data_IF_154851822973
#
_entry.id   IF_154851822973
#
_cell.length_a   1.000
_cell.length_b   1.000
_cell.length_c   1.000
_cell.angle_alpha   90.00
_cell.angle_beta   90.00
_cell.angle_gamma   90.00
#
_symmetry.space_group_name_H-M   'P 1'
#
loop_
_entity.id
_entity.type
_entity.pdbx_description
1 polymer ?
#
# COMPACT_ATOMS: atom_id res chain seq x y z
N UNK A 1 2.51 -17.60 0.02
CA UNK A 1 3.39 -17.09 0.37
C UNK A 1 3.05 -15.59 0.47
N UNK A 2 2.92 -15.02 1.95
CA UNK A 2 1.98 -13.50 1.41
C UNK A 2 3.26 -12.20 1.70
N UNK A 3 3.48 -11.94 0.77
CA UNK A 3 4.42 -10.68 0.87
C UNK A 3 4.50 -9.49 1.04
N UNK A 4 4.84 -8.47 1.55
CA UNK A 4 4.28 -7.20 1.25
C UNK A 4 5.56 -6.05 0.83
N UNK A 5 5.02 -4.88 0.27
CA UNK A 5 6.09 -3.95 -0.37
C UNK A 5 6.11 -2.80 0.67
N UNK A 6 7.05 -2.90 1.40
CA UNK A 6 7.58 -1.72 2.38
C UNK A 6 8.01 -0.67 1.74
N UNK A 7 8.20 0.81 2.02
CA UNK A 7 8.54 1.78 1.74
C UNK A 7 9.72 2.25 2.39
N UNK A 8 10.99 2.15 2.54
CA UNK A 8 11.86 2.06 3.54
C UNK A 8 12.49 3.53 3.73
N UNK A 9 12.71 4.08 4.59
CA UNK A 9 13.49 5.64 4.79
C UNK A 9 14.94 5.05 5.51
N UNK A 10 15.20 5.65 3.73
CA UNK A 10 16.96 5.62 3.90
C UNK A 10 17.21 7.32 3.98
N UNK A 11 18.35 7.60 4.30
CA UNK A 11 18.54 8.86 4.05
C UNK A 11 19.17 9.55 2.54
N UNK A 12 18.93 8.50 1.53
CA UNK A 12 18.83 8.71 -0.11
C UNK A 12 17.07 9.74 -0.17
N UNK A 13 17.42 11.01 -0.97
CA UNK A 13 16.31 11.35 -1.22
C UNK A 13 15.14 10.74 -1.97
N UNK A 14 15.89 9.59 -2.46
CA UNK A 14 14.54 8.77 -3.82
C UNK A 14 14.18 7.54 -2.26
N UNK A 15 13.04 7.19 -2.71
CA UNK A 15 12.18 6.01 -1.68
C UNK A 15 12.52 4.91 -2.27
N UNK A 16 13.06 4.43 -1.19
CA UNK A 16 13.31 2.54 -1.63
C UNK A 16 12.20 1.50 -1.28
N UNK A 17 11.55 1.24 -2.15
CA UNK A 17 10.69 0.09 -2.05
C UNK A 17 11.45 -1.43 -1.71
N UNK A 18 11.07 -2.11 -0.79
CA UNK A 18 11.77 -3.97 -0.80
C UNK A 18 10.57 -4.95 -0.10
N UNK A 19 10.65 -5.65 -0.59
CA UNK A 19 9.56 -6.94 -0.49
C UNK A 19 10.41 -7.10 0.95
N UNK A 20 9.07 -7.69 1.64
CA UNK A 20 8.74 -8.21 3.22
C UNK A 20 7.96 -9.52 3.09
N UNK A 21 8.05 -10.58 3.35
CA UNK A 21 7.74 -12.24 4.13
C UNK A 21 6.85 -11.42 5.40
N UNK A 22 6.14 -11.11 5.54
CA UNK A 22 5.22 -10.82 7.17
C UNK A 22 5.01 -12.09 7.42
N UNK A 23 4.53 -13.08 6.91
CA UNK A 23 3.81 -14.57 6.96
C UNK A 23 2.65 -14.33 7.89
N UNK A 24 2.29 -13.09 7.95
CA UNK A 24 0.75 -12.30 9.11
C UNK A 24 0.05 -11.44 8.13
N UNK A 25 -1.62 -11.51 8.19
CA UNK A 25 -2.41 -10.76 7.22
C UNK A 25 -1.91 -9.65 8.41
N UNK A 26 -1.84 -8.06 7.36
CA UNK A 26 -1.99 -7.28 8.00
C UNK A 26 -2.90 -6.18 8.03
N UNK A 27 -3.79 -6.56 6.68
CA UNK A 27 -4.83 -6.12 6.43
C UNK A 27 -5.77 -7.34 6.20
N UNK A 28 -7.13 -7.41 6.50
CA UNK A 28 -8.48 -8.12 6.35
C UNK A 28 -9.46 -7.14 5.09
N UNK A 29 -9.59 -7.81 4.25
CA UNK A 29 -10.51 -7.16 3.23
C UNK A 29 -11.97 -7.04 3.86
N UNK A 30 -12.28 -6.19 3.83
CA UNK A 30 -14.06 -6.07 4.69
C UNK A 30 -14.99 -7.18 3.39
N UNK A 31 -16.00 -7.59 4.15
CA UNK A 31 -16.64 -8.48 3.80
C UNK A 31 -17.85 -8.56 2.81
N UNK A 32 -18.10 -6.84 2.87
CA UNK A 32 -19.24 -6.37 1.93
C UNK A 32 -19.05 -5.11 1.50
N UNK A 33 -18.81 -4.56 0.05
CA UNK A 33 -18.17 -3.47 -0.01
C UNK A 33 -19.35 -2.92 -1.27
N UNK A 34 -20.87 -3.55 -1.29
CA UNK A 34 -21.61 -3.60 -2.44
C UNK A 34 -22.32 -1.85 -2.26
N UNK A 35 -22.37 -1.66 -0.89
CA UNK A 35 -22.75 0.05 -0.45
C UNK A 35 -21.95 0.91 -0.66
N UNK A 36 -20.79 0.42 -1.32
CA UNK A 36 -19.51 1.31 -1.29
C UNK A 36 -19.67 2.75 -2.22
N UNK A 37 -19.47 3.92 -1.68
CA UNK A 37 -19.98 5.29 -2.00
C UNK A 37 -18.53 6.10 -2.68
N UNK A 38 -18.91 6.24 -4.19
CA UNK A 38 -17.63 7.01 -4.81
C UNK A 38 -17.42 7.93 -4.14
N UNK A 39 -15.86 8.48 -3.60
CA UNK A 39 -15.01 9.50 -3.16
C UNK A 39 -15.26 10.23 -3.44
N UNK A 40 -15.82 11.66 -3.08
CA UNK A 40 -15.36 13.39 -3.67
C UNK A 40 -15.23 13.56 -2.35
N UNK A 41 -14.08 14.90 -2.64
CA UNK A 41 -13.45 15.55 -1.59
C UNK A 41 -14.47 16.55 -0.77
N UNK A 42 -15.71 16.86 -1.39
CA UNK A 42 -16.56 17.99 -1.04
C UNK A 42 -17.24 16.69 0.04
N UNK A 43 -17.12 15.58 0.29
CA UNK A 43 -18.47 14.78 0.64
C UNK A 43 -18.08 15.13 2.22
N UNK A 44 -19.02 15.04 3.39
CA UNK A 44 -17.88 14.58 4.95
C UNK A 44 -18.33 13.64 4.81
N UNK A 45 -17.55 13.10 5.83
CA UNK A 45 -17.46 11.31 5.99
C UNK A 45 -17.99 11.04 6.94
N UNK A 46 -18.83 10.05 6.70
CA UNK A 46 -19.81 9.48 7.72
C UNK A 46 -19.41 8.17 8.52
N UNK A 47 -19.52 8.02 9.76
CA UNK A 47 -19.64 6.91 10.19
C UNK A 47 -19.91 5.52 9.49
N UNK A 48 -18.84 4.63 9.24
CA UNK A 48 -19.44 3.35 8.70
C UNK A 48 -19.86 3.32 7.39
N UNK A 49 -19.38 4.49 6.14
CA UNK A 49 -19.20 4.19 5.24
C UNK A 49 -18.42 4.03 4.68
N UNK A 50 -18.32 3.47 3.68
CA UNK A 50 -17.33 2.51 2.69
C UNK A 50 -16.79 3.41 1.26
N UNK A 51 -16.17 4.24 1.14
CA UNK A 51 -15.48 4.85 -0.13
C UNK A 51 -14.96 4.29 -1.15
N UNK A 52 -15.37 4.21 -2.45
CA UNK A 52 -14.57 3.78 -3.85
C UNK A 52 -13.60 4.98 -4.00
N UNK A 53 -13.03 4.89 -4.80
CA UNK A 53 -11.98 5.60 -6.07
C UNK A 53 -12.35 5.01 -7.36
N UNK A 54 -13.28 5.08 -8.17
CA UNK A 54 -13.25 4.29 -9.54
C UNK A 54 -12.36 4.91 -10.52
N UNK A 55 -11.51 3.96 -11.07
CA UNK A 55 -10.61 4.41 -12.03
C UNK A 55 -9.16 4.53 -11.71
N UNK A 56 -9.03 5.00 -10.07
CA UNK A 56 -8.05 4.75 -9.56
C UNK A 56 -6.86 5.28 -9.95
N UNK A 57 -6.29 4.52 -11.17
CA UNK A 57 -5.21 4.88 -12.12
C UNK A 57 -5.25 6.18 -12.90
N UNK A 58 -6.19 6.69 -12.98
CA UNK A 58 -6.02 7.83 -13.57
C UNK A 58 -6.40 8.84 -13.04
N UNK A 59 -6.76 8.56 -11.47
CA UNK A 59 -7.02 9.89 -11.05
C UNK A 59 -5.53 10.40 -10.59
N UNK A 60 -5.59 11.77 -10.21
CA UNK A 60 -4.43 12.12 -9.71
C UNK A 60 -4.09 11.51 -7.97
N UNK A 61 -4.94 10.88 -7.16
CA UNK A 61 -5.00 10.19 -6.29
C UNK A 61 -3.69 9.70 -6.19
N UNK A 62 -3.72 8.51 -7.41
CA UNK A 62 -2.71 7.88 -7.81
C UNK A 62 -1.38 7.65 -7.91
N UNK A 63 -1.10 7.36 -6.45
CA UNK A 63 0.90 7.06 -6.66
C UNK A 63 1.33 6.69 -8.02
N UNK A 64 2.60 7.39 -8.20
CA UNK A 64 3.16 7.03 -9.51
C UNK A 64 3.81 5.14 -9.27
N UNK A 65 4.11 4.94 -8.28
CA UNK A 65 4.39 3.57 -7.57
C UNK A 65 3.61 2.75 -8.38
N UNK A 66 1.88 2.53 -8.37
CA UNK A 66 0.79 1.88 -8.20
C UNK A 66 0.54 1.83 -10.35
N UNK A 67 1.09 2.56 -10.91
CA UNK A 67 0.70 2.90 -12.41
C UNK A 67 1.24 1.70 -13.03
N UNK A 68 2.62 1.27 -11.98
CA UNK A 68 3.79 0.79 -12.68
C UNK A 68 3.31 -1.03 -12.50
N UNK A 69 3.51 -1.70 -13.70
CA UNK A 69 3.22 -3.08 -13.15
C UNK A 69 4.03 -3.71 -11.88
N UNK A 70 3.37 -4.58 -10.94
CA UNK A 70 3.68 -5.14 -9.80
C UNK A 70 4.81 -6.56 -10.43
N UNK A 71 5.77 -6.35 -10.59
CA UNK A 71 6.66 -7.25 -10.69
C UNK A 71 7.13 -7.83 -9.44
N UNK A 72 7.17 -9.03 -8.85
CA UNK A 72 8.26 -9.85 -7.51
C UNK A 72 8.98 -9.99 -7.91
N UNK A 73 9.65 -9.68 -8.82
CA UNK A 73 11.10 -9.70 -9.06
C UNK A 73 12.02 -8.11 -8.97
N UNK A 74 11.09 -7.23 -9.14
CA UNK A 74 11.82 -6.12 -9.26
C UNK A 74 12.25 -5.48 -7.41
N UNK A 75 12.33 -6.15 -7.08
CA UNK A 75 12.09 -5.70 -5.44
C UNK A 75 12.86 -6.67 -4.38
N UNK A 76 14.12 -6.00 -4.27
CA UNK A 76 14.63 -6.65 -2.90
C UNK A 76 14.18 -7.11 -1.92
N UNK A 77 14.84 -8.45 -1.44
CA UNK A 77 13.84 -8.99 -0.21
C UNK A 77 14.69 -8.05 0.69
N UNK A 78 13.47 -8.11 2.04
CA UNK A 78 14.27 -7.03 3.03
C UNK A 78 14.60 -8.18 3.87
N UNK A 79 15.71 -8.33 4.61
CA UNK A 79 16.29 -9.29 5.48
C UNK A 79 16.12 -8.87 6.99
N UNK A 80 15.67 -9.83 7.54
CA UNK A 80 15.19 -9.58 8.94
C UNK A 80 15.97 -8.96 10.13
N UNK A 81 17.25 -8.49 9.82
CA UNK A 81 18.16 -7.85 10.42
C UNK A 81 18.24 -6.54 10.27
N UNK A 82 17.67 -6.10 9.36
CA UNK A 82 17.03 -4.89 9.35
C UNK A 82 15.95 -4.19 9.96
N UNK A 83 14.95 -4.81 10.40
CA UNK A 83 14.11 -4.57 10.84
C UNK A 83 14.48 -3.78 11.87
N UNK A 84 15.40 -3.78 12.81
CA UNK A 84 16.13 -3.46 14.20
C UNK A 84 16.60 -1.50 13.41
N UNK A 85 17.04 -1.33 11.67
CA UNK A 85 18.25 -0.33 11.76
C UNK A 85 16.73 0.54 10.74
N UNK A 86 16.00 0.31 10.27
CA UNK A 86 15.00 1.48 9.27
C UNK A 86 13.34 1.01 10.65
N UNK A 87 12.88 2.61 10.27
CA UNK A 87 11.74 2.91 10.64
C UNK A 87 10.98 2.50 9.69
N UNK A 88 10.22 1.43 9.34
CA UNK A 88 8.99 1.38 8.24
C UNK A 88 7.79 2.39 9.05
N UNK A 89 7.58 2.89 7.70
CA UNK A 89 6.69 4.12 7.44
C UNK A 89 4.92 3.65 6.75
N UNK A 90 5.63 2.81 5.94
CA UNK A 90 3.83 2.38 4.80
C UNK A 90 4.48 0.72 4.33
N UNK A 91 2.85 0.03 4.62
CA UNK A 91 2.79 -1.23 3.92
C UNK A 91 1.83 -0.84 2.45
N UNK A 92 2.81 -1.55 1.14
CA UNK A 92 1.39 -1.85 -0.09
C UNK A 92 1.78 -3.34 0.10
N UNK A 93 0.18 -3.93 -0.35
CA UNK A 93 0.02 -5.16 -0.44
C UNK A 93 0.34 -5.53 -1.99
N UNK A 94 1.50 -6.41 -2.27
CA UNK A 94 1.34 -6.58 -3.85
C UNK A 94 0.48 -8.56 -3.88
#
# INVERSE_FOLDING_TARGET
MKCLIVKVKDRKRTPTYKKMISGKDIYSFPSNLDDAIEYSPSTLHEENEWYMITSFSKTKFCIEFLKEDFSSVNYEKLSRSWFCQYHLTHFIRT
#
